data_IF_734442657068
#
_entry.id   IF_734442657068
#
_cell.length_a   1.000
_cell.length_b   1.000
_cell.length_c   1.000
_cell.angle_alpha   90.00
_cell.angle_beta   90.00
_cell.angle_gamma   90.00
#
_symmetry.space_group_name_H-M   'P 1'
#
loop_
_entity.id
_entity.type
_entity.pdbx_description
1 polymer ?
#
# COMPACT_ATOMS: atom_id res chain seq x y z
N UNK A 1 17.75 3.64 3.71
CA UNK A 1 16.36 3.93 4.25
C UNK A 1 15.95 2.98 5.47
N UNK A 2 16.64 2.79 6.33
CA UNK A 2 16.49 1.82 7.51
C UNK A 2 18.33 1.82 7.53
N UNK A 3 18.05 2.26 9.17
CA UNK A 3 19.59 2.24 9.58
C UNK A 3 19.79 0.71 9.98
N UNK A 4 21.01 0.32 9.64
CA UNK A 4 21.84 -0.86 10.18
C UNK A 4 21.04 -1.41 11.31
N UNK A 5 20.70 -2.46 11.83
CA UNK A 5 20.55 -3.31 13.05
C UNK A 5 21.63 -3.30 13.74
N UNK A 6 22.70 -3.03 13.52
CA UNK A 6 23.73 -2.70 14.65
C UNK A 6 23.65 -1.67 15.75
N UNK A 7 23.49 -1.73 17.58
CA UNK A 7 23.34 -1.39 19.02
C UNK A 7 23.99 0.40 18.67
N UNK A 8 24.69 0.78 17.95
CA UNK A 8 25.76 2.12 17.85
C UNK A 8 24.81 3.18 18.27
N UNK A 9 25.44 4.12 19.35
CA UNK A 9 24.48 5.27 19.46
C UNK A 9 24.66 6.03 18.03
N UNK A 10 22.88 6.93 17.75
CA UNK A 10 23.23 8.08 16.75
C UNK A 10 23.60 9.13 17.11
N UNK A 11 24.62 9.23 16.89
CA UNK A 11 24.81 10.87 17.03
C UNK A 11 24.32 12.01 16.13
N UNK A 12 23.85 11.84 15.11
CA UNK A 12 23.34 12.92 14.09
C UNK A 12 22.00 13.07 13.81
N UNK A 13 21.75 13.88 13.45
CA UNK A 13 20.30 14.41 12.90
C UNK A 13 20.08 13.58 11.58
N UNK A 14 18.92 12.62 11.72
CA UNK A 14 18.26 11.83 10.88
C UNK A 14 17.04 12.24 10.62
N UNK A 15 16.92 12.40 9.16
CA UNK A 15 15.71 12.77 8.64
C UNK A 15 15.16 11.55 7.52
N UNK A 16 14.05 10.66 8.44
CA UNK A 16 13.81 9.55 7.90
C UNK A 16 12.15 8.98 8.63
N UNK A 17 11.79 7.58 7.88
CA UNK A 17 10.59 6.89 8.23
C UNK A 17 11.24 6.51 9.76
N UNK A 18 10.72 6.89 11.20
CA UNK A 18 11.41 6.27 12.11
C UNK A 18 10.41 5.10 12.31
N UNK A 19 8.98 5.18 12.12
CA UNK A 19 8.36 4.53 12.69
C UNK A 19 8.56 4.28 14.29
N UNK A 20 8.84 5.75 15.18
CA UNK A 20 9.40 4.98 16.45
C UNK A 20 8.31 5.64 17.33
N UNK A 21 6.52 5.87 16.94
CA UNK A 21 5.61 6.47 18.11
C UNK A 21 4.37 6.13 17.55
N UNK A 22 4.42 4.27 16.91
CA UNK A 22 3.19 3.89 17.15
C UNK A 22 2.96 2.35 17.40
N UNK A 23 3.75 2.28 18.54
CA UNK A 23 4.17 0.44 19.04
C UNK A 23 4.46 0.48 17.88
N UNK A 24 5.53 0.10 16.81
CA UNK A 24 6.06 -0.64 16.05
C UNK A 24 7.07 -1.38 16.80
N UNK A 25 7.37 -2.44 16.45
CA UNK A 25 8.31 -3.47 16.66
C UNK A 25 10.00 -2.44 16.51
N UNK A 26 10.98 -2.44 17.55
CA UNK A 26 11.35 -2.07 17.47
C UNK A 26 12.26 -0.44 17.77
N UNK A 27 10.64 0.32 17.74
CA UNK A 27 11.04 1.60 18.14
C UNK A 27 11.66 2.51 19.23
N UNK A 28 11.98 1.42 20.40
CA UNK A 28 12.44 1.34 21.68
C UNK A 28 13.46 1.62 21.51
N UNK A 29 14.56 0.91 20.96
CA UNK A 29 15.50 0.19 20.40
C UNK A 29 16.01 1.16 19.72
N UNK A 30 15.23 1.81 18.49
CA UNK A 30 15.13 2.68 17.59
C UNK A 30 15.74 4.17 18.53
N UNK A 31 14.71 4.69 19.36
CA UNK A 31 15.31 5.90 20.38
C UNK A 31 15.48 5.51 21.10
N UNK A 32 16.49 4.54 21.96
CA UNK A 32 17.51 5.04 22.80
C UNK A 32 18.86 4.61 22.34
N UNK A 33 18.79 3.91 21.22
CA UNK A 33 20.43 4.43 20.34
C UNK A 33 20.37 6.26 19.70
N UNK A 34 19.22 7.35 19.97
CA UNK A 34 19.30 8.68 19.74
C UNK A 34 19.27 9.24 21.13
N UNK A 35 19.11 8.11 22.32
CA UNK A 35 19.29 8.85 23.32
C UNK A 35 20.50 9.19 23.86
N UNK A 36 20.83 7.53 23.91
CA UNK A 36 23.04 7.22 24.12
C UNK A 36 23.42 7.79 23.74
N UNK A 37 23.28 8.45 22.10
CA UNK A 37 23.92 9.32 20.95
C UNK A 37 24.41 10.16 21.25
N UNK A 38 23.10 11.24 21.89
CA UNK A 38 22.30 12.48 21.68
C UNK A 38 22.32 12.88 20.51
N UNK A 39 21.88 12.19 19.24
CA UNK A 39 21.56 12.66 18.33
C UNK A 39 20.08 13.49 18.37
N UNK A 40 19.10 13.26 16.94
CA UNK A 40 18.07 13.88 16.90
C UNK A 40 17.05 13.13 15.61
N UNK A 41 16.26 12.59 15.91
CA UNK A 41 15.05 12.01 14.69
C UNK A 41 14.31 12.64 14.52
N UNK A 42 14.05 13.36 13.37
CA UNK A 42 13.01 13.81 12.31
C UNK A 42 11.99 13.00 11.40
N UNK A 43 10.58 12.28 12.24
CA UNK A 43 10.39 11.39 12.00
C UNK A 43 8.84 11.73 10.73
N UNK A 44 9.10 11.69 9.19
CA UNK A 44 8.81 12.48 8.21
C UNK A 44 7.18 11.75 8.15
N UNK A 45 6.89 10.66 8.70
CA UNK A 45 5.58 10.00 9.35
C UNK A 45 4.40 11.31 9.68
N UNK A 46 5.20 11.92 10.58
CA UNK A 46 4.06 13.01 11.24
C UNK A 46 4.51 14.20 10.55
N UNK A 47 5.02 14.20 9.48
CA UNK A 47 4.81 15.63 8.22
C UNK A 47 3.86 16.13 7.62
N UNK A 48 3.31 16.90 8.20
CA UNK A 48 1.73 17.37 7.97
C UNK A 48 1.88 18.45 7.06
N UNK A 49 1.05 18.99 6.47
CA UNK A 49 0.48 20.24 5.63
C UNK A 49 -0.40 21.06 6.91
N UNK A 50 -0.82 22.41 7.08
CA UNK A 50 -1.47 23.26 7.76
C UNK A 50 -2.71 22.81 7.87
N UNK A 51 -3.69 22.11 6.64
CA UNK A 51 -4.73 21.49 6.67
C UNK A 51 -4.93 20.19 7.83
N UNK A 52 -3.45 19.53 8.13
CA UNK A 52 -3.20 18.33 8.59
C UNK A 52 -3.23 17.04 7.28
N UNK A 53 -2.67 17.07 6.17
CA UNK A 53 -2.53 16.25 5.32
C UNK A 53 -1.02 16.04 5.41
N UNK A 54 -1.04 14.39 5.87
CA UNK A 54 0.41 14.10 5.18
C UNK A 54 1.20 14.23 4.03
N UNK A 55 2.42 14.62 3.96
CA UNK A 55 3.15 15.47 3.09
C UNK A 55 4.38 14.48 2.81
N UNK A 56 4.51 13.79 3.31
CA UNK A 56 5.55 12.42 3.10
C UNK A 56 4.74 10.72 3.45
N UNK A 57 4.10 9.81 2.26
CA UNK A 57 3.58 9.06 2.09
C UNK A 57 3.74 8.13 0.71
N UNK A 58 3.84 6.68 1.14
CA UNK A 58 4.08 5.76 -0.26
C UNK A 58 2.88 5.47 -0.53
N UNK A 59 1.78 5.98 -0.49
CA UNK A 59 0.16 5.72 -0.73
C UNK A 59 0.29 4.99 -2.39
N UNK A 60 0.48 6.08 -3.47
CA UNK A 60 0.56 4.97 -4.99
C UNK A 60 1.65 3.70 -5.01
N UNK A 61 2.56 3.47 -4.47
CA UNK A 61 3.37 2.55 -4.02
C UNK A 61 2.74 1.32 -3.70
N UNK A 62 2.19 2.01 -2.25
CA UNK A 62 1.13 0.83 -1.64
C UNK A 62 -0.10 0.43 -2.49
N UNK A 63 -0.51 1.09 -3.22
CA UNK A 63 -1.90 0.87 -3.53
C UNK A 63 -1.44 0.05 -5.26
N UNK A 64 -0.46 0.27 -5.53
CA UNK A 64 0.35 -0.20 -6.83
C UNK A 64 0.72 -1.78 -6.48
N UNK A 65 1.60 -2.31 -5.45
CA UNK A 65 1.53 -3.41 -4.96
C UNK A 65 0.48 -4.45 -4.75
N UNK A 66 -0.21 -3.52 -3.65
CA UNK A 66 -1.45 -3.86 -3.10
C UNK A 66 -2.58 -4.85 -4.13
N UNK A 67 -2.51 -3.98 -5.25
CA UNK A 67 -2.99 -4.87 -6.31
C UNK A 67 -2.40 -5.90 -7.00
N UNK A 68 -1.34 -5.63 -6.99
CA UNK A 68 -0.47 -6.92 -7.59
C UNK A 68 -0.61 -8.07 -6.95
N UNK A 69 -0.56 -7.72 -5.45
CA UNK A 69 -0.51 -8.83 -4.19
C UNK A 69 -1.96 -9.66 -4.62
N UNK A 70 -3.37 -8.94 -4.72
CA UNK A 70 -4.57 -9.15 -4.75
C UNK A 70 -4.93 -9.97 -6.33
N UNK A 71 -4.29 -9.36 -7.55
CA UNK A 71 -4.49 -10.05 -8.48
C UNK A 71 -4.12 -11.57 -8.47
N UNK A 72 -2.50 -11.87 -8.28
CA UNK A 72 -1.99 -13.47 -7.95
C UNK A 72 -2.71 -13.35 -6.57
N UNK A 73 -3.14 -13.49 -5.62
CA UNK A 73 -3.93 -13.73 -4.72
C UNK A 73 -5.52 -14.58 -5.24
N UNK A 74 -6.04 -13.87 -6.06
CA UNK A 74 -6.97 -14.19 -6.95
C UNK A 74 -7.09 -15.20 -8.04
N UNK A 75 -6.25 -15.10 -8.77
CA UNK A 75 -5.32 -16.49 -9.70
C UNK A 75 -5.71 -17.62 -8.57
N UNK A 76 -4.85 -17.62 -7.67
CA UNK A 76 -4.40 -18.31 -6.72
C UNK A 76 -5.41 -19.43 -6.21
N UNK A 77 -6.51 -18.00 -6.32
CA UNK A 77 -8.28 -19.01 -5.42
C UNK A 77 -8.53 -19.57 -6.56
N UNK A 78 -8.57 -19.24 -7.99
CA UNK A 78 -9.00 -19.96 -8.77
C UNK A 78 -8.60 -20.83 -9.11
N UNK A 79 -6.98 -20.89 -8.89
CA UNK A 79 -6.62 -22.37 -9.25
C UNK A 79 -7.02 -23.65 -8.09
N UNK A 80 -7.17 -22.90 -6.62
CA UNK A 80 -7.61 -23.67 -5.54
C UNK A 80 -6.18 -24.32 -4.88
N UNK A 81 -5.13 -23.02 -5.39
CA UNK A 81 -4.07 -22.96 -4.82
C UNK A 81 -3.64 -22.23 -3.71
N UNK A 82 -2.59 -22.41 -2.73
CA UNK A 82 -2.01 -21.41 -2.33
C UNK A 82 -1.71 -20.55 -2.42
N UNK A 83 -1.28 -19.24 -2.02
CA UNK A 83 -0.98 -18.11 -2.68
C UNK A 83 1.05 -17.99 -2.62
N UNK A 84 1.23 -17.07 -3.77
CA UNK A 84 2.82 -17.25 -3.58
C UNK A 84 3.17 -16.19 -2.43
N UNK A 85 4.26 -16.40 -1.67
CA UNK A 85 4.78 -15.31 -1.22
C UNK A 85 5.72 -14.31 -2.22
N UNK A 86 5.17 -13.44 -1.78
CA UNK A 86 5.45 -11.49 -2.50
C UNK A 86 7.03 -11.51 -2.09
N UNK A 87 8.10 -11.68 -3.02
CA UNK A 87 9.27 -11.22 -2.91
C UNK A 87 9.35 -9.30 -2.82
N UNK A 88 10.41 -8.77 -2.23
CA UNK A 88 11.07 -7.35 -3.39
C UNK A 88 11.34 -7.52 -4.55
N UNK A 89 10.55 -6.33 -5.41
CA UNK A 89 11.31 -6.70 -6.61
C UNK A 89 12.42 -5.42 -7.43
N UNK A 90 12.84 -5.78 -8.03
CA UNK A 90 14.12 -4.89 -8.43
C UNK A 90 13.56 -3.51 -8.96
N UNK A 91 13.05 -3.61 -9.80
CA UNK A 91 11.74 -2.14 -9.76
C UNK A 91 10.35 -2.73 -10.98
N UNK A 92 9.58 -1.41 -11.01
CA UNK A 92 8.33 -1.58 -11.35
C UNK A 92 8.01 -2.26 -12.59
N UNK A 93 8.77 -2.71 -13.37
CA UNK A 93 8.94 -2.89 -14.75
C UNK A 93 8.81 -4.87 -14.40
N UNK A 94 9.72 -4.94 -13.76
CA UNK A 94 10.01 -6.56 -12.96
C UNK A 94 8.41 -7.21 -12.30
N UNK A 95 7.68 -6.10 -11.26
CA UNK A 95 6.91 -6.55 -10.84
C UNK A 95 5.27 -6.53 -12.20
N UNK A 96 5.18 -5.72 -12.92
CA UNK A 96 4.57 -6.08 -14.06
C UNK A 96 5.08 -7.42 -14.87
N UNK A 97 5.84 -6.97 -15.00
CA UNK A 97 6.22 -8.53 -16.04
C UNK A 97 5.60 -9.75 -15.36
N UNK A 98 5.92 -9.98 -13.90
CA UNK A 98 5.58 -11.05 -12.82
C UNK A 98 4.01 -10.86 -13.24
N UNK A 99 3.71 -10.38 -12.71
CA UNK A 99 1.52 -10.47 -12.94
C UNK A 99 1.30 -10.35 -14.48
N UNK A 100 1.61 -10.13 -15.32
CA UNK A 100 1.71 -10.37 -16.62
C UNK A 100 1.72 -11.69 -17.05
N UNK A 101 2.71 -12.24 -16.67
CA UNK A 101 2.80 -14.11 -17.06
C UNK A 101 2.30 -14.97 -15.81
N UNK A 102 1.82 -14.64 -15.02
CA UNK A 102 0.74 -15.14 -13.94
C UNK A 102 -0.66 -15.23 -14.38
N UNK A 103 -1.07 -14.09 -15.47
CA UNK A 103 -2.43 -14.00 -15.60
C UNK A 103 -2.09 -14.87 -17.14
N UNK A 104 -1.46 -14.59 -17.95
CA UNK A 104 -1.28 -15.28 -19.18
C UNK A 104 -0.82 -16.92 -19.36
N UNK A 105 -0.14 -17.24 -18.07
CA UNK A 105 0.12 -18.76 -17.75
C UNK A 105 -0.99 -19.28 -16.99
N UNK A 106 -1.58 -18.37 -16.53
CA UNK A 106 -3.13 -19.33 -15.71
C UNK A 106 -4.66 -18.89 -16.74
N UNK A 107 -4.30 -18.46 -17.81
CA UNK A 107 -5.36 -18.25 -18.54
C UNK A 107 -6.64 -17.58 -17.83
N UNK A 108 -6.33 -17.27 -17.00
CA UNK A 108 -7.35 -15.97 -16.11
C UNK A 108 -6.96 -14.86 -16.17
N UNK A 109 -8.31 -13.57 -15.96
CA UNK A 109 -7.87 -12.49 -16.65
C UNK A 109 -9.48 -12.04 -15.23
N UNK A 110 -9.25 -11.12 -14.12
CA UNK A 110 -10.26 -10.64 -13.56
C UNK A 110 -10.90 -9.81 -14.41
N UNK A 111 -12.65 -9.84 -14.60
CA UNK A 111 -13.22 -8.92 -15.42
C UNK A 111 -13.32 -7.79 -14.97
N UNK A 112 -13.22 -7.66 -13.65
CA UNK A 112 -13.29 -5.92 -13.29
C UNK A 112 -13.02 -5.83 -11.48
N UNK A 113 -12.81 -4.75 -11.28
CA UNK A 113 -12.35 -4.08 -10.04
C UNK A 113 -13.01 -2.54 -9.48
N UNK A 114 -13.88 -2.88 -8.63
CA UNK A 114 -14.07 -1.38 -7.66
C UNK A 114 -13.27 -0.91 -6.85
N UNK A 115 -13.05 0.28 -6.80
CA UNK A 115 -12.06 0.51 -5.82
C UNK A 115 -12.52 1.91 -5.31
N UNK A 116 -12.59 1.94 -3.71
CA UNK A 116 -13.08 3.13 -3.21
C UNK A 116 -11.97 3.48 -2.26
N UNK A 117 -12.21 5.27 -2.54
CA UNK A 117 -11.00 5.89 -2.82
C UNK A 117 -9.91 5.84 -3.90
N UNK A 118 -10.89 5.96 -5.06
CA UNK A 118 -10.42 6.19 -6.42
C UNK A 118 -9.60 7.41 -6.17
N UNK A 119 -9.61 8.45 -5.97
CA UNK A 119 -9.10 10.01 -6.10
C UNK A 119 -7.60 9.93 -5.47
N UNK A 120 -7.43 9.41 -4.29
CA UNK A 120 -6.76 9.07 -3.27
C UNK A 120 -5.03 8.44 -3.60
N UNK A 121 -4.27 8.67 -2.97
CA UNK A 121 -3.07 8.53 -3.55
C UNK A 121 -2.50 6.65 -3.96
N UNK A 122 -3.28 5.79 -3.05
CA UNK A 122 -3.88 4.64 -2.86
C UNK A 122 -4.33 4.11 -4.02
N UNK A 123 -5.80 5.08 -4.14
CA UNK A 123 -6.53 4.58 -5.55
C UNK A 123 -5.67 4.49 -6.61
N UNK A 124 -5.19 5.60 -6.90
CA UNK A 124 -4.70 6.28 -8.07
C UNK A 124 -3.55 4.75 -8.13
N UNK A 125 -2.98 4.67 -7.81
CA UNK A 125 -2.07 3.23 -7.60
C UNK A 125 -2.55 2.09 -7.98
N UNK A 126 -3.65 1.38 -7.20
CA UNK A 126 -4.19 0.55 -7.78
C UNK A 126 -5.32 0.39 -9.26
N UNK A 127 -5.70 1.94 -9.49
CA UNK A 127 -6.27 1.92 -10.97
C UNK A 127 -5.57 1.81 -11.99
N UNK A 128 -3.65 2.44 -11.87
CA UNK A 128 -3.51 2.12 -12.91
C UNK A 128 -2.32 0.73 -13.10
N UNK A 129 -2.36 0.05 -11.97
CA UNK A 129 -1.69 -1.41 -12.20
C UNK A 129 -3.05 -2.19 -12.98
N UNK A 130 -4.17 -1.84 -12.35
CA UNK A 130 -5.65 -2.97 -13.00
C UNK A 130 -5.40 -2.54 -14.14
N UNK A 131 -5.54 -1.20 -14.85
CA UNK A 131 -5.41 -0.38 -16.05
C UNK A 131 -4.32 -0.97 -16.84
N UNK A 132 -3.46 -1.16 -16.41
CA UNK A 132 -2.03 -2.08 -17.33
C UNK A 132 -2.19 -3.25 -17.18
N UNK A 133 -3.00 -3.78 -16.65
CA UNK A 133 -3.25 -5.22 -16.83
C UNK A 133 -4.77 -5.78 -17.47
N UNK A 134 -5.19 -4.46 -17.94
CA UNK A 134 -6.36 -4.46 -18.91
C UNK A 134 -8.08 -5.12 -17.94
N UNK A 135 -7.49 -4.80 -16.72
CA UNK A 135 -8.54 -5.33 -15.79
C UNK A 135 -9.63 -3.68 -16.03
N UNK A 136 -11.42 -3.99 -16.21
CA UNK A 136 -11.79 -3.09 -15.81
C UNK A 136 -12.16 -2.37 -14.67
N UNK A 137 -11.70 -0.78 -14.25
CA UNK A 137 -11.71 -0.17 -13.16
C UNK A 137 -13.37 0.56 -12.84
N UNK A 138 -14.00 0.45 -11.59
CA UNK A 138 -14.93 1.48 -11.22
C UNK A 138 -14.46 2.17 -10.27
N UNK A 139 -14.61 3.48 -10.20
CA UNK A 139 -13.73 3.97 -9.86
C UNK A 139 -14.90 5.28 -8.60
N UNK A 140 -14.90 4.80 -7.24
CA UNK A 140 -15.79 5.60 -6.31
C UNK A 140 -15.01 6.17 -5.32
N UNK A 141 -15.68 7.53 -5.32
CA UNK A 141 -14.82 8.25 -3.85
C UNK A 141 -15.94 8.76 -2.93
N UNK A 142 -15.91 9.62 -2.30
CA UNK A 142 -17.05 10.71 -1.29
C UNK A 142 -17.98 10.64 -2.18
N UNK A 143 -17.87 11.28 -3.62
CA UNK A 143 -19.11 11.21 -4.14
C UNK A 143 -19.96 10.16 -4.60
N UNK A 144 -19.48 9.20 -4.67
CA UNK A 144 -20.21 7.79 -5.27
C UNK A 144 -20.78 6.67 -3.82
N UNK A 145 -20.00 7.40 -2.42
CA UNK A 145 -20.06 6.62 -0.97
C UNK A 145 -21.00 7.44 -0.25
N UNK A 146 -21.28 9.21 -0.25
CA UNK A 146 -22.08 9.20 0.64
C UNK A 146 -23.10 9.38 1.44
N UNK A 147 -23.97 8.78 0.52
CA UNK A 147 -25.71 8.54 0.43
C UNK A 147 -25.56 7.03 0.23
N UNK A 148 -24.82 5.91 0.43
CA UNK A 148 -24.84 4.36 0.12
C UNK A 148 -24.77 4.13 2.09
N UNK A 149 -25.84 3.12 2.45
CA UNK A 149 -26.19 2.56 3.40
C UNK A 149 -25.07 0.99 3.21
N UNK A 150 -25.41 0.68 2.40
CA UNK A 150 -24.64 -0.36 2.00
C UNK A 150 -23.81 -0.44 0.54
N UNK A 151 -22.57 -0.81 0.12
CA UNK A 151 -21.72 -1.14 -0.89
C UNK A 151 -21.95 -2.03 -1.66
N UNK A 152 -23.09 -2.89 -1.78
CA UNK A 152 -24.03 -4.14 -2.64
C UNK A 152 -23.05 -4.06 -4.43
N UNK A 153 -23.11 -3.22 -4.88
CA UNK A 153 -22.02 -3.04 -6.01
C UNK A 153 -20.62 -3.65 -6.39
N UNK A 154 -20.05 -3.62 -4.93
CA UNK A 154 -18.78 -4.90 -4.74
C UNK A 154 -18.84 -6.03 -5.26
N UNK A 155 -20.28 -6.26 -5.08
CA UNK A 155 -20.57 -8.47 -5.27
C UNK A 155 -21.11 -8.52 -6.89
N UNK A 156 -20.75 -7.03 -7.73
CA UNK A 156 -20.81 -7.28 -8.91
C UNK A 156 -19.12 -7.27 -9.63
N UNK A 157 -18.31 -7.45 -8.91
CA UNK A 157 -17.03 -7.27 -9.01
C UNK A 157 -15.99 -8.50 -8.78
N UNK A 158 -15.16 -9.15 -10.14
CA UNK A 158 -13.94 -9.74 -9.40
C UNK A 158 -13.10 -9.41 -7.89
N UNK A 159 -12.68 -8.30 -8.04
CA UNK A 159 -11.72 -7.59 -7.07
C UNK A 159 -12.13 -6.02 -6.26
N UNK A 160 -12.03 -6.09 -5.35
CA UNK A 160 -12.50 -5.22 -4.71
C UNK A 160 -11.39 -4.33 -3.96
N UNK A 161 -11.22 -3.07 -3.96
CA UNK A 161 -9.86 -2.13 -3.01
C UNK A 161 -10.86 -1.31 -2.42
N UNK A 162 -10.36 -1.32 -0.99
CA UNK A 162 -10.86 -0.32 0.05
C UNK A 162 -9.47 0.36 -0.07
N UNK A 163 -9.49 1.55 -0.53
CA UNK A 163 -7.88 3.06 -0.25
C UNK A 163 -8.72 3.78 0.87
N UNK A 164 -9.62 3.98 1.40
CA UNK A 164 -10.00 4.78 2.63
C UNK A 164 -9.34 4.34 4.08
N UNK A 165 -9.35 5.15 4.88
CA UNK A 165 -9.30 4.77 5.64
C UNK A 165 -10.90 5.29 6.70
N UNK A 166 -11.12 4.08 7.38
CA UNK A 166 -12.66 4.66 7.72
C UNK A 166 -12.38 5.81 9.24
N UNK A 167 -12.71 6.55 9.45
CA UNK A 167 -13.12 7.54 10.98
C UNK A 167 -13.35 6.70 11.72
N UNK A 168 -12.96 6.41 12.84
CA UNK A 168 -13.66 6.27 14.12
C UNK A 168 -14.20 7.72 14.48
N UNK A 169 -15.51 7.27 14.30
CA UNK A 169 -16.82 7.77 15.11
C UNK A 169 -17.02 7.84 16.41
#
# INVERSE_FOLDING_TARGET
KELPDEPFPLKHRHIMFGHAFKNQPMAETLLKRFKVGGGALYDIEYLVSPEGKRIAAFGYWAGYAGAAVTISCWISQKLKKSSKVFATYKDKDSLDEQIRNELESSKLLPKSAIVIGALGRVGSGVIDLCEKMNIKTTKWDIKETKEKEAFIDILNHDLFFNCVVANKE
#
